data_IF_633805033458
#
_entry.id   IF_633805033458
#
_cell.length_a   1.000
_cell.length_b   1.000
_cell.length_c   1.000
_cell.angle_alpha   90.00
_cell.angle_beta   90.00
_cell.angle_gamma   90.00
#
_symmetry.space_group_name_H-M   'P 1'
#
loop_
_entity.id
_entity.type
_entity.pdbx_description
1 polymer ?
#
# COMPACT_ATOMS: atom_id res chain seq x y z
N UNK A 1 -31.75 -14.60 -68.79
CA UNK A 1 -31.21 -13.36 -67.99
C UNK A 1 -30.59 -14.66 -67.15
N UNK A 2 -29.05 -14.57 -66.99
CA UNK A 2 -27.94 -14.01 -66.74
C UNK A 2 -28.33 -13.47 -65.34
N UNK A 3 -27.37 -14.01 -64.01
CA UNK A 3 -25.71 -13.34 -64.34
C UNK A 3 -25.06 -14.15 -62.81
N UNK A 4 -24.06 -15.21 -62.83
CA UNK A 4 -22.98 -15.47 -62.40
C UNK A 4 -22.48 -14.39 -61.39
N UNK A 5 -21.65 -15.12 -60.26
CA UNK A 5 -20.50 -14.30 -59.50
C UNK A 5 -20.39 -14.77 -57.98
N UNK A 6 -19.34 -15.21 -57.23
CA UNK A 6 -18.03 -15.35 -57.37
C UNK A 6 -17.31 -15.27 -56.11
N UNK A 7 -15.92 -16.42 -55.64
CA UNK A 7 -15.28 -16.39 -54.87
C UNK A 7 -14.72 -15.19 -54.15
N UNK A 8 -13.80 -15.13 -53.41
CA UNK A 8 -12.76 -14.74 -53.52
C UNK A 8 -12.54 -14.68 -51.81
N UNK A 9 -11.20 -15.39 -51.46
CA UNK A 9 -10.50 -15.97 -50.25
C UNK A 9 -9.27 -15.19 -50.01
N UNK A 10 -8.65 -15.05 -48.64
CA UNK A 10 -7.52 -14.43 -48.16
C UNK A 10 -7.44 -13.18 -47.95
N UNK A 11 -6.50 -12.33 -47.60
CA UNK A 11 -5.51 -12.49 -45.96
C UNK A 11 -4.57 -11.27 -45.93
N UNK A 12 -4.26 -11.18 -44.76
CA UNK A 12 -3.11 -10.32 -44.07
C UNK A 12 -2.70 -10.44 -43.05
N UNK A 13 -0.75 -10.75 -43.41
CA UNK A 13 -0.71 -10.93 -42.03
C UNK A 13 0.42 -10.29 -41.05
N UNK A 14 0.92 -10.83 -39.99
CA UNK A 14 1.90 -10.57 -38.46
C UNK A 14 2.59 -8.88 -39.07
N UNK A 15 2.80 -8.71 -37.69
CA UNK A 15 3.90 -7.94 -36.95
C UNK A 15 4.65 -8.71 -35.95
N UNK A 16 5.61 -9.01 -36.32
CA UNK A 16 6.61 -9.65 -34.88
C UNK A 16 7.12 -8.51 -34.50
N UNK A 17 7.37 -8.67 -33.16
CA UNK A 17 8.15 -7.68 -32.47
C UNK A 17 9.51 -8.72 -32.08
N UNK A 18 10.43 -8.04 -32.26
CA UNK A 18 11.55 -8.75 -32.24
C UNK A 18 12.09 -8.44 -30.44
N UNK A 19 13.01 -9.42 -29.88
CA UNK A 19 13.25 -9.12 -28.53
C UNK A 19 14.88 -9.54 -29.24
N UNK A 20 16.07 -8.36 -28.56
CA UNK A 20 17.13 -7.90 -28.54
C UNK A 20 17.32 -6.82 -27.85
N UNK A 21 17.97 -6.57 -26.38
CA UNK A 21 18.83 -6.18 -25.66
C UNK A 21 19.15 -6.92 -24.60
N UNK A 22 20.47 -7.56 -24.59
CA UNK A 22 20.59 -7.75 -22.58
C UNK A 22 21.60 -6.94 -22.73
N UNK A 23 21.64 -6.43 -21.39
CA UNK A 23 22.57 -6.04 -21.20
C UNK A 23 23.42 -6.88 -19.77
N UNK A 24 24.48 -6.98 -20.07
CA UNK A 24 25.72 -7.91 -19.49
C UNK A 24 26.83 -6.39 -18.54
N UNK A 25 26.91 -6.91 -17.22
CA UNK A 25 28.17 -5.98 -16.61
C UNK A 25 28.60 -6.89 -15.89
N UNK A 26 30.13 -6.98 -15.93
CA UNK A 26 30.77 -7.80 -15.81
C UNK A 26 31.86 -6.95 -14.33
N UNK A 27 32.31 -7.80 -13.55
CA UNK A 27 32.85 -7.09 -12.21
C UNK A 27 34.75 -7.82 -13.06
N UNK A 28 35.88 -6.59 -12.42
CA UNK A 28 36.75 -7.60 -12.90
C UNK A 28 37.95 -6.09 -12.28
N UNK A 29 39.01 -6.24 -11.48
CA UNK A 29 39.40 -5.86 -10.29
C UNK A 29 40.77 -5.13 -10.57
N UNK A 30 41.53 -4.31 -10.15
CA UNK A 30 43.06 -3.90 -9.61
C UNK A 30 43.88 -2.78 -10.23
N UNK A 31 44.15 -2.01 -9.11
CA UNK A 31 45.75 -2.26 -9.08
C UNK A 31 46.30 -0.79 -7.58
N UNK A 32 46.48 -1.23 -6.67
CA UNK A 32 47.61 -0.42 -5.64
C UNK A 32 48.12 1.38 -5.93
N UNK A 33 48.74 1.80 -5.04
CA UNK A 33 49.45 1.91 -3.89
C UNK A 33 49.88 2.81 -2.74
N UNK A 34 49.82 3.07 -2.10
CA UNK A 34 50.88 3.80 -0.66
C UNK A 34 50.70 5.16 -0.28
N UNK A 35 50.65 6.02 0.56
CA UNK A 35 51.56 5.56 2.17
C UNK A 35 51.09 6.53 3.16
N UNK A 36 51.59 6.10 4.46
CA UNK A 36 51.72 6.98 6.26
C UNK A 36 51.32 8.09 6.48
N UNK A 37 50.69 8.02 7.43
CA UNK A 37 51.66 7.40 9.18
C UNK A 37 51.44 8.97 9.41
N UNK A 38 51.01 9.82 10.44
CA UNK A 38 51.87 9.94 11.99
C UNK A 38 50.66 10.42 12.53
N UNK A 39 51.17 10.13 13.79
CA UNK A 39 50.29 10.39 15.47
C UNK A 39 50.54 11.80 15.61
N UNK A 40 49.63 12.51 16.84
CA UNK A 40 49.68 12.98 17.61
C UNK A 40 48.33 12.87 19.08
N UNK A 41 48.67 13.23 19.85
CA UNK A 41 47.71 12.78 21.37
C UNK A 41 47.26 14.57 21.45
N UNK A 42 45.99 14.79 21.69
CA UNK A 42 46.09 15.97 22.72
C UNK A 42 44.75 15.96 23.67
N UNK A 43 44.81 15.65 24.71
CA UNK A 43 43.86 15.43 26.31
C UNK A 43 42.89 16.96 26.07
N UNK A 44 42.17 17.28 26.34
CA UNK A 44 41.03 17.50 27.08
C UNK A 44 40.04 18.42 27.28
N UNK A 45 39.37 17.87 28.22
CA UNK A 45 37.96 18.45 29.46
C UNK A 45 36.60 18.98 28.48
N UNK A 46 35.57 18.17 28.79
CA UNK A 46 34.30 18.42 28.88
C UNK A 46 33.59 19.65 28.81
N UNK A 47 32.54 20.15 28.01
CA UNK A 47 31.46 20.42 27.85
C UNK A 47 30.47 20.47 27.17
N UNK A 48 29.69 19.51 27.43
CA UNK A 48 28.10 19.20 27.03
C UNK A 48 27.42 20.67 25.48
N UNK A 49 27.79 20.38 24.47
CA UNK A 49 27.37 20.82 23.41
C UNK A 49 25.77 20.50 23.24
N UNK A 50 24.51 21.26 23.63
CA UNK A 50 23.99 20.73 22.66
C UNK A 50 23.81 21.28 21.39
N UNK A 51 23.30 20.24 20.44
CA UNK A 51 23.05 20.19 18.86
C UNK A 51 22.54 21.50 18.37
N UNK A 52 23.46 22.59 18.40
CA UNK A 52 22.00 24.37 18.45
C UNK A 52 22.85 24.22 16.78
N UNK A 53 22.65 23.58 15.91
CA UNK A 53 22.42 24.04 14.33
C UNK A 53 21.52 23.01 13.18
N UNK A 54 20.49 22.25 14.19
CA UNK A 54 19.83 21.20 13.30
C UNK A 54 18.39 22.04 12.74
N UNK A 55 18.46 22.30 11.85
CA UNK A 55 16.71 22.80 10.93
C UNK A 55 15.93 21.97 11.09
N UNK A 56 14.93 22.34 11.14
CA UNK A 56 13.93 21.21 11.15
C UNK A 56 13.25 20.68 10.01
N UNK A 57 13.51 19.83 9.05
CA UNK A 57 13.01 18.68 7.87
C UNK A 57 11.69 19.33 7.71
N UNK A 58 10.87 19.23 7.94
CA UNK A 58 9.06 20.20 8.15
C UNK A 58 9.06 21.11 7.34
N UNK A 59 9.51 22.20 8.11
CA UNK A 59 9.45 23.06 7.67
C UNK A 59 10.52 24.02 7.03
N UNK A 60 11.98 23.62 6.86
CA UNK A 60 13.09 24.51 6.49
C UNK A 60 13.78 25.27 7.30
N UNK A 61 13.11 25.74 8.76
CA UNK A 61 13.87 26.32 9.51
C UNK A 61 14.51 26.18 11.00
N UNK A 62 15.50 27.00 11.39
CA UNK A 62 15.84 26.63 12.56
C UNK A 62 14.68 25.84 13.40
N UNK A 63 14.91 25.27 14.54
CA UNK A 63 14.22 24.25 15.68
C UNK A 63 13.22 25.51 16.26
N UNK A 64 12.25 24.94 16.44
CA UNK A 64 11.06 26.43 17.50
C UNK A 64 10.94 25.05 18.27
N UNK A 65 10.45 25.59 19.47
CA UNK A 65 10.52 25.15 20.33
C UNK A 65 10.70 23.58 20.05
N UNK A 66 11.69 22.59 19.99
CA UNK A 66 12.49 21.22 19.77
C UNK A 66 11.40 20.67 20.23
N UNK A 67 10.81 19.26 19.56
CA UNK A 67 10.05 18.07 20.05
C UNK A 67 11.10 16.89 19.96
N UNK A 68 11.68 15.85 20.61
CA UNK A 68 12.72 15.11 19.93
C UNK A 68 11.62 13.71 20.33
N UNK A 69 11.23 12.60 19.08
CA UNK A 69 10.51 11.64 19.73
C UNK A 69 11.11 10.78 19.85
N UNK A 70 10.60 9.82 21.26
CA UNK A 70 11.50 8.86 22.36
C UNK A 70 11.56 8.03 21.38
N UNK A 71 11.49 7.14 20.19
CA UNK A 71 11.60 5.82 19.75
C UNK A 71 13.16 5.88 18.86
N UNK A 72 12.94 7.30 18.77
CA UNK A 72 13.94 7.39 17.32
C UNK A 72 15.39 8.82 17.31
N UNK A 73 15.06 9.89 19.12
CA UNK A 73 15.94 10.94 19.00
C UNK A 73 15.48 11.66 18.08
N UNK A 74 15.03 11.77 16.88
CA UNK A 74 14.85 13.08 16.05
C UNK A 74 14.17 14.03 16.13
N UNK A 75 14.97 15.29 16.33
CA UNK A 75 14.02 16.77 16.65
C UNK A 75 13.31 17.75 15.45
N UNK A 76 11.85 18.30 15.89
CA UNK A 76 11.24 18.64 14.68
C UNK A 76 10.53 19.90 15.82
N UNK A 77 10.40 21.08 15.43
CA UNK A 77 9.68 22.29 16.02
C UNK A 77 8.05 21.44 16.27
N UNK A 78 8.20 21.84 17.53
CA UNK A 78 6.83 21.30 18.04
C UNK A 78 5.45 21.04 17.40
N UNK A 79 4.97 22.23 16.97
CA UNK A 79 3.79 22.19 15.79
C UNK A 79 4.44 21.65 14.64
N UNK A 80 5.32 21.46 14.26
CA UNK A 80 5.40 20.72 12.61
C UNK A 80 5.09 19.47 12.99
N UNK A 81 6.00 18.77 13.81
CA UNK A 81 5.57 17.58 13.99
C UNK A 81 4.51 17.05 14.73
N UNK A 82 3.42 17.90 15.43
CA UNK A 82 2.07 17.30 15.83
C UNK A 82 1.70 17.73 14.57
N UNK A 83 1.20 18.21 13.59
CA UNK A 83 0.74 18.46 12.49
C UNK A 83 0.83 17.76 11.35
N UNK A 84 2.28 17.23 11.64
CA UNK A 84 2.48 15.79 10.66
C UNK A 84 2.04 14.63 11.26
N UNK A 85 2.03 14.34 12.45
CA UNK A 85 1.19 12.91 12.98
C UNK A 85 -0.54 13.15 12.82
N UNK A 86 -0.67 14.28 12.87
CA UNK A 86 -1.93 14.39 12.74
C UNK A 86 -2.69 13.60 11.20
N UNK A 87 -1.85 13.31 10.48
CA UNK A 87 -1.93 12.87 8.84
C UNK A 87 -1.18 11.48 8.95
N UNK A 88 0.28 11.54 9.04
CA UNK A 88 1.44 10.40 9.33
C UNK A 88 2.02 10.47 10.28
N UNK A 89 1.18 9.30 11.46
CA UNK A 89 2.40 8.86 12.45
C UNK A 89 3.70 8.20 12.25
N UNK A 90 4.14 8.61 11.61
CA UNK A 90 5.44 8.21 11.27
C UNK A 90 6.68 9.27 11.02
N UNK A 91 7.83 8.58 12.26
CA UNK A 91 8.89 10.17 12.19
C UNK A 91 9.53 10.38 10.25
N UNK A 92 9.29 12.20 10.08
CA UNK A 92 9.82 12.16 8.73
C UNK A 92 11.15 11.75 8.20
N UNK A 93 11.97 11.55 9.16
CA UNK A 93 13.36 10.97 8.92
C UNK A 93 13.71 9.44 8.75
N UNK A 94 13.13 8.93 9.49
CA UNK A 94 13.05 7.14 9.62
C UNK A 94 12.52 6.60 9.60
N UNK A 95 10.68 7.25 9.43
CA UNK A 95 9.91 6.32 9.24
C UNK A 95 9.42 5.30 10.32
N UNK A 96 10.00 5.70 12.02
CA UNK A 96 9.27 5.00 12.74
C UNK A 96 7.86 5.55 13.35
N UNK A 97 7.38 4.01 13.63
CA UNK A 97 6.22 4.57 13.60
C UNK A 97 5.45 4.97 15.22
N UNK A 98 4.79 5.98 15.17
CA UNK A 98 4.76 6.45 16.89
C UNK A 98 3.18 6.65 17.19
N UNK A 99 2.25 6.12 16.22
CA UNK A 99 0.79 6.30 16.30
C UNK A 99 -0.11 5.37 14.98
N UNK A 100 -1.41 4.90 15.53
CA UNK A 100 -1.91 3.90 14.60
C UNK A 100 -2.45 4.84 13.09
N UNK A 101 -2.09 4.23 12.07
CA UNK A 101 -1.96 5.42 10.63
C UNK A 101 -3.49 5.06 10.58
N UNK A 102 -4.25 5.62 10.51
CA UNK A 102 -5.98 6.11 9.86
C UNK A 102 -6.24 6.05 8.28
N UNK A 103 -6.97 5.93 7.53
CA UNK A 103 -7.10 6.35 5.98
C UNK A 103 -8.46 7.29 6.28
N UNK A 104 -8.59 7.32 4.89
CA UNK A 104 -10.30 8.18 4.66
C UNK A 104 -11.17 7.74 4.08
N UNK A 105 -10.97 6.33 4.10
CA UNK A 105 -12.75 5.84 4.23
C UNK A 105 -13.70 6.35 4.24
N UNK A 106 -15.20 6.26 3.87
CA UNK A 106 -16.71 7.18 4.72
C UNK A 106 -16.64 5.73 5.72
N UNK A 107 -16.97 7.11 6.80
CA UNK A 107 -17.02 6.41 7.87
C UNK A 107 -18.57 5.26 8.01
N UNK A 108 -19.40 5.49 7.20
CA UNK A 108 -20.99 4.78 7.13
C UNK A 108 -20.73 3.39 6.45
N UNK A 109 -19.37 3.34 6.13
CA UNK A 109 -18.98 1.73 5.20
C UNK A 109 -19.59 0.44 6.10
N UNK A 110 -19.51 -0.99 5.44
CA UNK A 110 -20.13 -1.84 5.94
C UNK A 110 -19.07 -2.79 5.22
N UNK A 111 -18.76 -3.78 6.49
CA UNK A 111 -17.81 -5.04 6.08
C UNK A 111 -18.92 -6.35 6.92
N UNK A 112 -18.97 -7.48 6.27
CA UNK A 112 -18.92 -8.51 6.87
C UNK A 112 -18.34 -9.76 5.95
N UNK A 113 -18.47 -10.69 6.95
CA UNK A 113 -17.61 -12.06 6.30
C UNK A 113 -18.49 -13.11 6.27
N UNK A 114 -18.61 -13.98 5.58
CA UNK A 114 -19.28 -15.19 5.53
C UNK A 114 -18.69 -16.75 5.04
N UNK A 115 -18.63 -17.51 5.28
CA UNK A 115 -18.14 -18.96 5.72
C UNK A 115 -18.53 -19.73 4.10
N UNK A 116 -18.04 -20.49 3.14
CA UNK A 116 -19.03 -21.18 2.59
C UNK A 116 -17.81 -22.36 1.97
N UNK A 117 -18.44 -23.37 2.60
CA UNK A 117 -17.55 -24.74 2.84
C UNK A 117 -17.69 -25.41 1.38
N UNK A 118 -18.68 -24.80 0.69
CA UNK A 118 -18.91 -25.24 -1.33
C UNK A 118 -18.08 -24.78 -1.87
N UNK A 119 -17.18 -23.77 -2.13
CA UNK A 119 -16.72 -22.89 -2.80
C UNK A 119 -15.33 -23.51 -2.74
N UNK A 120 -14.60 -23.67 -3.36
CA UNK A 120 -13.20 -24.19 -3.26
C UNK A 120 -12.40 -22.79 -4.34
N UNK A 121 -11.56 -22.25 -3.76
CA UNK A 121 -10.70 -21.43 -4.48
C UNK A 121 -9.47 -22.23 -5.52
N UNK A 122 -9.39 -22.09 -6.90
CA UNK A 122 -8.11 -22.55 -7.26
C UNK A 122 -6.78 -22.62 -6.69
N UNK A 123 -6.23 -23.79 -6.42
CA UNK A 123 -4.61 -23.86 -5.64
C UNK A 123 -4.80 -23.44 -3.72
N UNK A 124 -6.24 -23.71 -3.32
CA UNK A 124 -6.83 -24.29 -2.10
C UNK A 124 -7.58 -25.27 -1.93
N UNK A 125 -7.40 -26.20 -2.64
CA UNK A 125 -8.40 -27.54 -2.85
C UNK A 125 -8.57 -27.84 -1.53
N UNK A 126 -10.10 -28.71 -0.86
CA UNK A 126 -10.30 -28.80 0.18
C UNK A 126 -10.49 -27.78 1.61
N UNK A 127 -9.92 -26.96 1.17
CA UNK A 127 -10.58 -25.46 2.05
C UNK A 127 -11.68 -24.72 1.33
N UNK A 128 -12.84 -24.42 2.26
CA UNK A 128 -13.99 -23.32 2.14
C UNK A 128 -13.40 -22.55 1.66
N UNK A 129 -14.57 -21.27 1.07
CA UNK A 129 -14.02 -19.87 1.13
C UNK A 129 -14.67 -19.01 1.81
N UNK A 130 -13.67 -18.20 2.22
CA UNK A 130 -14.47 -16.64 3.32
C UNK A 130 -15.04 -15.83 1.88
N UNK A 131 -15.70 -15.48 2.40
CA UNK A 131 -16.61 -14.36 1.54
C UNK A 131 -16.73 -13.03 1.77
N UNK A 132 -16.03 -12.23 1.88
CA UNK A 132 -15.89 -10.56 1.76
C UNK A 132 -17.00 -9.65 1.70
N UNK A 133 -17.52 -8.88 1.95
CA UNK A 133 -18.58 -8.32 1.60
C UNK A 133 -18.46 -7.05 2.06
N UNK A 134 -18.30 -5.85 1.35
CA UNK A 134 -18.34 -4.64 1.81
C UNK A 134 -19.16 -3.27 0.70
N UNK A 135 -20.06 -2.73 1.71
CA UNK A 135 -20.87 -1.73 1.35
C UNK A 135 -20.79 -0.14 1.30
N UNK A 136 -21.16 0.65 0.66
CA UNK A 136 -21.21 2.05 0.73
C UNK A 136 -21.94 2.65 0.28
N UNK A 137 -22.77 3.58 0.99
CA UNK A 137 -23.65 4.06 0.06
C UNK A 137 -23.24 5.44 -0.41
N UNK A 138 -23.71 5.87 -1.40
CA UNK A 138 -23.94 7.12 -1.83
C UNK A 138 -23.91 8.72 -0.48
N UNK A 139 -22.75 9.72 -0.63
CA UNK A 139 -22.41 10.73 0.41
C UNK A 139 -21.73 11.97 -0.21
N UNK A 140 -22.08 12.53 0.70
CA UNK A 140 -20.97 14.04 0.64
C UNK A 140 -19.62 13.49 1.53
N UNK A 141 -18.51 14.38 0.58
CA UNK A 141 -17.22 14.43 0.75
C UNK A 141 -17.11 15.63 1.93
N UNK A 142 -16.19 14.71 3.08
CA UNK A 142 -15.59 15.78 4.13
C UNK A 142 -14.18 16.38 4.22
N UNK A 143 -13.70 17.01 5.14
CA UNK A 143 -12.46 17.61 4.98
C UNK A 143 -11.49 16.55 4.44
N UNK A 144 -11.45 15.50 4.84
CA UNK A 144 -10.38 13.94 4.81
C UNK A 144 -10.67 13.56 3.30
N UNK A 145 -11.50 14.49 2.35
CA UNK A 145 -11.55 13.61 1.04
C UNK A 145 -11.31 14.62 0.07
N UNK A 146 -11.10 14.62 -1.35
CA UNK A 146 -9.85 15.61 -1.93
C UNK A 146 -11.46 16.76 -2.23
N UNK A 147 -12.46 16.31 -2.60
CA UNK A 147 -13.50 17.40 -3.03
C UNK A 147 -14.46 18.07 -1.85
N UNK A 148 -13.80 18.37 -0.43
CA UNK A 148 -14.94 18.37 0.27
C UNK A 148 -16.10 19.17 0.01
N UNK A 149 -17.32 19.19 0.56
CA UNK A 149 -18.79 19.52 -0.01
C UNK A 149 -19.17 18.95 -1.44
N UNK A 150 -18.64 17.89 -2.26
CA UNK A 150 -19.39 17.76 -2.99
C UNK A 150 -19.72 15.98 -3.02
N UNK A 151 -20.42 15.61 -3.74
CA UNK A 151 -21.04 14.13 -3.76
C UNK A 151 -20.02 13.16 -3.91
N UNK A 152 -20.16 12.13 -3.60
CA UNK A 152 -19.26 11.11 -3.97
C UNK A 152 -20.43 9.61 -4.36
N UNK A 153 -20.12 8.66 -5.25
CA UNK A 153 -21.11 7.81 -5.20
C UNK A 153 -20.45 6.33 -4.72
N UNK A 154 -21.01 6.07 -3.67
CA UNK A 154 -20.78 4.49 -3.48
C UNK A 154 -20.33 3.28 -4.06
N UNK A 155 -20.14 2.22 -3.42
CA UNK A 155 -19.92 0.59 -4.28
C UNK A 155 -20.49 -0.06 -3.58
N UNK A 156 -20.79 -1.59 -3.83
CA UNK A 156 -21.16 -3.06 -3.56
C UNK A 156 -19.67 -4.01 -3.95
N UNK A 157 -19.04 -4.58 -2.87
CA UNK A 157 -18.05 -5.02 -3.46
C UNK A 157 -17.92 -6.93 -2.96
N UNK A 158 -17.78 -7.82 -3.40
CA UNK A 158 -17.04 -9.01 -2.74
C UNK A 158 -15.81 -9.42 -2.96
N UNK A 159 -15.37 -10.07 -2.20
CA UNK A 159 -13.98 -10.51 -2.19
C UNK A 159 -13.47 -11.85 -1.82
N UNK A 160 -12.44 -13.04 -2.02
CA UNK A 160 -12.92 -14.14 -1.33
C UNK A 160 -11.21 -13.86 -0.95
N UNK A 161 -10.90 -15.17 0.38
CA UNK A 161 -10.01 -15.74 0.62
C UNK A 161 -10.26 -17.24 1.05
N UNK A 162 -9.41 -17.91 0.46
CA UNK A 162 -9.15 -19.41 1.12
C UNK A 162 -9.46 -19.87 2.51
N UNK A 163 -10.73 -20.52 3.02
CA UNK A 163 -10.86 -20.44 4.76
C UNK A 163 -10.13 -21.77 5.06
N UNK A 164 -8.58 -21.51 5.38
CA UNK A 164 -7.48 -21.93 5.78
C UNK A 164 -6.58 -20.69 6.94
N UNK A 165 -5.89 -21.74 7.14
CA UNK A 165 -5.17 -20.64 8.54
C UNK A 165 -4.34 -19.48 7.72
N UNK A 166 -4.09 -19.64 6.94
CA UNK A 166 -3.22 -18.02 6.55
C UNK A 166 -4.58 -17.05 5.90
N UNK A 167 -5.51 -17.46 5.27
CA UNK A 167 -6.88 -16.26 4.66
C UNK A 167 -7.60 -16.17 6.08
N UNK A 168 -7.70 -16.91 7.22
CA UNK A 168 -8.40 -16.65 8.46
C UNK A 168 -7.29 -15.44 9.12
N UNK A 169 -5.81 -15.93 8.79
CA UNK A 169 -5.36 -14.19 9.11
C UNK A 169 -5.45 -12.98 8.71
N UNK A 170 -5.56 -12.85 7.09
CA UNK A 170 -5.71 -12.04 6.08
C UNK A 170 -7.42 -11.46 6.48
N UNK A 171 -8.04 -12.02 6.82
CA UNK A 171 -9.09 -11.63 6.73
C UNK A 171 -9.31 -11.21 8.82
N UNK A 172 -8.42 -11.21 9.56
CA UNK A 172 -8.06 -10.32 10.69
C UNK A 172 -7.58 -9.33 10.46
N UNK A 173 -6.77 -8.89 9.49
CA UNK A 173 -5.83 -7.79 9.59
C UNK A 173 -7.10 -7.27 8.75
N UNK A 174 -7.47 -7.49 7.85
CA UNK A 174 -8.16 -7.06 7.16
C UNK A 174 -9.45 -6.10 7.32
N UNK A 175 -10.18 -6.91 8.53
CA UNK A 175 -11.34 -6.47 9.29
C UNK A 175 -10.45 -4.95 9.99
N UNK A 176 -9.09 -5.60 10.84
CA UNK A 176 -8.83 -4.16 11.82
C UNK A 176 -8.84 -2.93 10.51
N UNK A 177 -7.71 -3.27 9.13
CA UNK A 177 -7.74 -2.20 8.09
C UNK A 177 -9.06 -1.24 7.83
N UNK A 178 -10.16 -1.89 8.21
CA UNK A 178 -11.59 -1.62 7.46
C UNK A 178 -12.34 -0.39 8.78
N UNK A 179 -11.52 -1.03 9.98
CA UNK A 179 -12.05 -0.59 11.44
C UNK A 179 -10.82 0.94 11.11
N UNK A 180 -10.10 0.85 10.47
CA UNK A 180 -8.70 2.04 10.72
C UNK A 180 -9.27 2.70 9.09
N UNK A 181 -10.30 2.39 8.77
CA UNK A 181 -10.40 3.39 7.44
C UNK A 181 -9.23 3.19 6.48
N UNK A 182 -8.85 2.14 6.06
CA UNK A 182 -7.39 1.97 5.18
C UNK A 182 -8.09 1.32 4.01
N UNK A 183 -9.19 0.30 3.80
CA UNK A 183 -9.23 -0.42 2.72
C UNK A 183 -10.06 0.17 1.62
N UNK A 184 -10.90 1.39 1.47
CA UNK A 184 -11.09 2.55 0.28
C UNK A 184 -10.74 3.77 0.98
N UNK A 185 -10.82 4.27 -0.43
CA UNK A 185 -10.95 6.12 -0.50
C UNK A 185 -12.07 6.30 -1.33
N UNK A 186 -12.28 8.10 -1.19
CA UNK A 186 -13.11 8.38 -2.30
C UNK A 186 -11.98 9.42 -3.10
N UNK A 187 -12.04 9.47 -4.37
CA UNK A 187 -11.32 9.31 -5.17
C UNK A 187 -11.42 9.05 -6.69
N UNK A 188 -10.47 8.85 -8.00
CA UNK A 188 -10.49 8.51 -8.69
C UNK A 188 -10.47 7.00 -9.24
N UNK A 189 -11.16 6.38 -9.89
CA UNK A 189 -11.54 5.01 -9.93
C UNK A 189 -10.31 4.88 -11.14
N UNK A 190 -9.30 3.60 -10.94
CA UNK A 190 -8.23 3.30 -11.63
C UNK A 190 -8.48 2.94 -13.28
N UNK A 191 -10.15 1.84 -12.94
CA UNK A 191 -10.18 1.17 -14.05
C UNK A 191 -11.36 1.68 -14.94
N UNK A 192 -12.04 3.04 -14.15
CA UNK A 192 -13.26 3.79 -14.86
C UNK A 192 -13.18 5.18 -15.02
N UNK A 193 -11.94 5.60 -14.63
CA UNK A 193 -11.33 6.96 -14.93
C UNK A 193 -12.38 8.03 -14.18
N UNK A 194 -13.50 7.56 -13.06
CA UNK A 194 -14.68 7.99 -12.46
C UNK A 194 -14.06 8.71 -11.44
N UNK A 195 -14.52 9.90 -11.23
CA UNK A 195 -13.98 10.89 -10.18
C UNK A 195 -15.07 10.81 -9.01
N UNK A 196 -14.88 11.09 -7.63
CA UNK A 196 -16.00 11.30 -6.82
C UNK A 196 -16.35 10.00 -6.36
N UNK A 197 -15.61 9.05 -6.06
CA UNK A 197 -16.15 7.69 -5.92
C UNK A 197 -15.76 6.47 -4.71
N UNK A 198 -16.33 5.49 -4.47
CA UNK A 198 -15.69 5.06 -3.41
C UNK A 198 -15.08 3.80 -4.23
N UNK A 199 -13.25 4.15 -4.15
CA UNK A 199 -12.57 2.96 -4.78
C UNK A 199 -11.22 2.18 -3.84
N UNK A 200 -10.69 1.00 -4.04
CA UNK A 200 -9.86 0.38 -3.49
C UNK A 200 -8.60 1.78 -2.80
N UNK A 201 -7.96 1.26 -1.81
CA UNK A 201 -7.00 1.87 -1.40
C UNK A 201 -5.44 1.02 -1.36
N UNK A 202 -4.86 0.93 -2.23
CA UNK A 202 -3.61 0.18 -2.38
C UNK A 202 -3.58 -1.52 -1.28
N UNK A 203 -4.93 -1.86 -1.21
CA UNK A 203 -5.17 -3.26 -0.66
C UNK A 203 -6.04 -4.26 -1.42
N UNK A 204 -5.09 -4.93 -2.23
CA UNK A 204 -5.65 -5.72 -3.02
C UNK A 204 -6.37 -6.95 -3.29
N UNK A 205 -7.75 -6.78 -3.62
CA UNK A 205 -8.98 -8.02 -3.01
C UNK A 205 -8.67 -8.58 -4.21
N UNK A 206 -9.26 -10.05 -3.71
CA UNK A 206 -9.72 -10.99 -5.39
C UNK A 206 -11.37 -11.06 -5.32
N UNK A 207 -11.52 -10.03 -6.49
CA UNK A 207 -12.73 -10.08 -7.07
C UNK A 207 -13.60 -10.68 -7.86
N UNK A 208 -12.59 -12.06 -7.85
CA UNK A 208 -13.36 -12.93 -8.91
C UNK A 208 -12.80 -14.63 -8.06
N UNK A 209 -13.52 -15.47 -8.71
CA UNK A 209 -12.80 -17.10 -7.71
C UNK A 209 -12.10 -17.80 -8.53
N UNK A 210 -12.18 -17.30 -9.92
CA UNK A 210 -11.00 -17.77 -11.17
C UNK A 210 -10.54 -16.71 -11.69
N UNK A 211 -9.87 -17.30 -12.87
CA UNK A 211 -9.14 -16.06 -13.61
C UNK A 211 -7.98 -15.78 -13.76
N UNK A 212 -7.78 -15.90 -12.68
CA UNK A 212 -6.28 -15.69 -12.03
C UNK A 212 -5.43 -14.36 -11.80
N UNK A 213 -4.57 -14.04 -11.82
CA UNK A 213 -4.18 -12.38 -11.47
C UNK A 213 -4.75 -11.16 -12.54
N UNK A 214 -4.95 -11.80 -13.59
CA UNK A 214 -5.30 -11.24 -14.95
C UNK A 214 -6.62 -10.80 -14.55
N UNK A 215 -7.70 -11.56 -14.31
CA UNK A 215 -9.27 -11.35 -13.72
C UNK A 215 -8.95 -11.05 -12.41
N UNK A 216 -7.84 -10.91 -11.54
CA UNK A 216 -8.16 -10.37 -10.08
C UNK A 216 -8.69 -11.79 -9.09
N UNK A 217 -8.67 -12.71 -9.65
CA UNK A 217 -8.61 -14.05 -8.68
C UNK A 217 -8.06 -14.95 -8.53
N UNK A 218 -8.32 -16.35 -8.58
CA UNK A 218 -7.49 -17.32 -8.02
C UNK A 218 -7.30 -18.87 -9.67
N UNK A 219 -6.17 -19.12 -9.62
CA UNK A 219 -4.87 -19.19 -8.51
C UNK A 219 -4.41 -18.40 -8.96
N UNK A 220 -3.71 -17.56 -7.29
CA UNK A 220 -2.63 -17.18 -7.37
C UNK A 220 -1.90 -17.02 -6.32
N UNK A 221 -0.78 -17.94 -6.19
CA UNK A 221 -0.29 -18.51 -5.25
C UNK A 221 0.64 -17.56 -4.43
N UNK A 222 0.83 -16.03 -4.81
CA UNK A 222 1.50 -14.91 -4.21
C UNK A 222 0.89 -14.38 -3.23
N UNK A 223 -0.59 -14.15 -3.64
CA UNK A 223 -1.34 -13.36 -3.63
C UNK A 223 -1.68 -13.18 -2.10
N UNK A 224 -1.52 -14.23 -0.86
CA UNK A 224 -1.75 -14.02 0.51
C UNK A 224 -0.60 -13.55 0.99
N UNK A 225 0.31 -13.57 0.36
CA UNK A 225 1.76 -13.00 1.01
C UNK A 225 1.93 -11.45 0.57
N UNK A 226 1.30 -11.31 -0.66
CA UNK A 226 1.61 -9.59 -1.03
C UNK A 226 0.39 -9.05 -0.25
N UNK A 227 -1.07 -9.95 0.00
CA UNK A 227 -1.66 -8.63 0.58
C UNK A 227 -1.24 -8.41 1.91
N UNK A 228 -0.50 -9.08 2.88
CA UNK A 228 0.00 -8.91 4.19
C UNK A 228 0.88 -8.27 4.18
N UNK A 229 1.83 -8.17 3.13
CA UNK A 229 2.72 -6.91 2.50
C UNK A 229 2.02 -5.50 2.58
N UNK A 230 1.18 -5.39 2.06
CA UNK A 230 0.14 -4.45 1.81
C UNK A 230 -0.11 -4.01 2.92
N UNK A 231 -0.63 -4.22 3.89
CA UNK A 231 -1.13 -4.60 5.34
C UNK A 231 -0.10 -4.23 6.04
N UNK A 232 0.72 -4.42 6.05
CA UNK A 232 1.75 -4.29 6.99
C UNK A 232 2.47 -2.82 6.49
N UNK A 233 2.75 -2.21 5.23
CA UNK A 233 2.62 -0.90 4.76
C UNK A 233 1.53 0.10 4.87
N UNK A 234 0.48 -0.60 5.31
CA UNK A 234 -0.49 0.24 6.01
C UNK A 234 -0.13 0.52 7.59
N UNK A 235 0.44 -0.16 8.21
CA UNK A 235 1.07 -0.46 9.63
C UNK A 235 0.06 -1.26 10.27
N UNK A 236 -0.32 -2.26 9.65
CA UNK A 236 -1.57 -3.29 10.18
C UNK A 236 -0.89 -4.86 10.02
N UNK A 237 -0.26 -4.95 10.90
CA UNK A 237 -0.05 -6.12 11.41
C UNK A 237 -0.35 -6.88 12.76
N UNK A 238 -0.20 -8.39 13.22
CA UNK A 238 -0.80 -8.78 14.05
C UNK A 238 -0.47 -8.37 15.19
N UNK A 239 0.69 -7.57 15.55
CA UNK A 239 1.05 -6.61 16.80
C UNK A 239 0.79 -5.97 16.84
N UNK A 240 0.28 -5.16 15.57
CA UNK A 240 -0.61 -3.72 15.62
C UNK A 240 -1.94 -4.09 16.02
N UNK A 241 -2.58 -5.18 15.99
CA UNK A 241 -3.76 -5.69 16.96
C UNK A 241 -4.36 -5.96 18.38
N UNK A 242 -3.19 -6.52 18.92
CA UNK A 242 -3.08 -6.81 20.05
C UNK A 242 -2.67 -5.69 21.04
N UNK A 243 -2.41 -4.38 20.70
CA UNK A 243 -1.99 -3.56 21.24
C UNK A 243 -3.28 -2.23 21.54
N UNK A 244 -4.71 -2.65 20.97
CA UNK A 244 -6.08 -2.21 21.03
C UNK A 244 -6.71 -2.83 22.06
#
# INVERSE_FOLDING_TARGET
MADKGSDVIESMQDMKINDDDAMDVSSSDAKSEQNKDDTSDDENQEKGSAPADEDCVICLDKLTDAKTLHKCSHSFCSLCIDQHFTNTPHCPICFTVYGIKTGNQPKDGYMDAKVNEKIQLPGFEGHGTIMLYYSFFDGIQTEEHPNPGRPYYGTNRTAYLPNNQEGQKVLKLLKEAFKRRLVFTVGSSRTTGCDNVVTWNDIHHKTNTCGGTVEFGYPDPTYLQRVQEELAAHGVTLDSISQT
#
